data_IF_285431202663
#
_entry.id   IF_285431202663
#
_cell.length_a   1.000
_cell.length_b   1.000
_cell.length_c   1.000
_cell.angle_alpha   90.00
_cell.angle_beta   90.00
_cell.angle_gamma   90.00
#
_symmetry.space_group_name_H-M   'P 1'
#
loop_
_entity.id
_entity.type
_entity.pdbx_description
1 polymer ?
#
# COMPACT_ATOMS: atom_id res chain seq x y z
N UNK A 1 -7.00 -25.44 -18.58
CA UNK A 1 -7.16 -24.37 -18.76
C UNK A 1 -6.84 -23.86 -17.24
N UNK A 2 -5.45 -23.39 -17.04
CA UNK A 2 -4.82 -22.58 -15.73
C UNK A 2 -5.56 -21.31 -15.55
N UNK A 3 -5.96 -20.97 -14.44
CA UNK A 3 -6.26 -19.30 -14.58
C UNK A 3 -4.82 -18.60 -14.50
N UNK A 4 -4.73 -17.24 -15.30
CA UNK A 4 -3.92 -16.71 -15.21
C UNK A 4 -3.91 -16.02 -14.34
N UNK A 5 -2.98 -16.31 -13.48
CA UNK A 5 -2.48 -15.93 -11.95
C UNK A 5 -2.09 -14.61 -12.34
N UNK A 6 -2.64 -13.37 -12.16
CA UNK A 6 -2.56 -11.60 -11.92
C UNK A 6 -1.40 -11.88 -11.59
N UNK A 7 0.39 -11.51 -11.85
CA UNK A 7 1.33 -11.23 -11.13
C UNK A 7 1.16 -9.86 -10.73
N UNK A 8 1.83 -9.33 -9.40
CA UNK A 8 1.85 -8.26 -8.93
C UNK A 8 3.15 -7.86 -9.01
N UNK A 9 3.38 -6.47 -9.75
CA UNK A 9 4.97 -5.94 -9.95
C UNK A 9 4.62 -5.35 -8.75
N UNK A 10 6.25 -4.80 -8.31
CA UNK A 10 6.14 -3.63 -7.39
C UNK A 10 7.01 -2.84 -7.60
N UNK A 11 6.89 -1.20 -7.57
CA UNK A 11 7.91 -0.43 -8.30
C UNK A 11 8.23 0.39 -6.59
N UNK A 12 9.19 0.55 -7.05
CA UNK A 12 10.42 1.16 -5.48
C UNK A 12 10.97 2.35 -6.04
N UNK A 13 11.52 3.13 -5.43
CA UNK A 13 12.16 4.62 -5.43
C UNK A 13 13.22 5.00 -4.16
N UNK A 14 14.01 4.85 -4.13
CA UNK A 14 14.74 5.22 -2.64
C UNK A 14 14.09 3.98 -0.95
N UNK A 15 14.42 2.82 -2.19
CA UNK A 15 13.72 1.86 -1.04
C UNK A 15 12.22 1.71 -0.81
N UNK A 16 11.59 3.23 -1.53
CA UNK A 16 10.12 3.08 -0.69
C UNK A 16 9.24 2.36 -1.88
N UNK A 17 8.28 1.71 -1.46
CA UNK A 17 7.03 0.95 -2.53
C UNK A 17 6.67 2.10 -2.61
N UNK A 18 6.46 2.30 -4.24
CA UNK A 18 5.64 3.70 -4.75
C UNK A 18 4.56 2.98 -5.44
N UNK A 19 4.62 2.15 -6.04
CA UNK A 19 3.37 1.59 -7.18
C UNK A 19 3.37 -0.11 -6.90
N UNK A 20 2.24 -0.41 -7.40
CA UNK A 20 1.56 -1.97 -7.52
C UNK A 20 1.26 -1.79 -8.58
N UNK A 21 1.44 -2.95 -9.81
CA UNK A 21 0.45 -3.22 -11.02
C UNK A 21 -0.04 -4.55 -11.08
N UNK A 22 -1.15 -4.89 -11.00
CA UNK A 22 -1.64 -6.14 -10.77
C UNK A 22 -2.21 -6.37 -12.66
N UNK A 23 -1.68 -6.71 -13.29
CA UNK A 23 -2.76 -6.63 -14.59
C UNK A 23 -2.32 -5.62 -15.29
N UNK A 24 -3.60 -4.55 -14.92
CA UNK A 24 -3.64 -3.51 -15.96
C UNK A 24 -4.34 -2.02 -14.67
N UNK A 25 -4.29 -3.08 -13.67
CA UNK A 25 -4.90 -1.75 -12.27
C UNK A 25 -3.31 -1.79 -11.70
N UNK A 26 -3.26 0.06 -11.80
CA UNK A 26 -2.33 0.21 -10.58
C UNK A 26 -2.63 0.93 -9.55
N UNK A 27 -1.74 0.71 -8.63
CA UNK A 27 -1.95 1.06 -6.75
C UNK A 27 -1.14 1.90 -6.64
N UNK A 28 -1.42 3.22 -6.18
CA UNK A 28 -0.30 4.24 -5.81
C UNK A 28 -0.10 3.95 -4.37
N UNK A 29 1.52 3.94 -3.84
CA UNK A 29 1.40 3.98 -2.29
C UNK A 29 1.94 5.14 -2.08
N UNK A 30 1.38 5.69 -0.86
CA UNK A 30 1.69 7.41 -0.16
C UNK A 30 2.28 6.35 1.45
N UNK A 31 3.62 6.86 1.34
CA UNK A 31 4.68 6.91 2.41
C UNK A 31 5.08 7.85 3.14
N UNK A 32 4.81 7.71 4.53
CA UNK A 32 5.74 8.75 5.41
C UNK A 32 7.24 8.22 5.40
N UNK A 33 7.66 9.07 6.32
CA UNK A 33 9.68 9.49 5.84
C UNK A 33 10.09 8.13 6.66
N UNK A 34 9.78 7.17 7.51
CA UNK A 34 9.80 5.82 7.65
C UNK A 34 9.21 5.02 6.84
N UNK A 35 8.56 5.22 5.73
CA UNK A 35 7.91 4.10 4.59
C UNK A 35 6.63 3.70 5.23
N UNK A 36 5.92 4.06 6.00
CA UNK A 36 4.78 3.53 6.63
C UNK A 36 3.79 3.92 5.78
N UNK A 37 2.96 3.60 4.91
CA UNK A 37 1.57 2.99 3.88
C UNK A 37 0.34 3.90 4.87
N UNK A 38 0.22 5.07 4.29
CA UNK A 38 -1.03 6.03 4.89
C UNK A 38 -1.74 5.94 4.06
N UNK A 39 -1.82 6.14 2.76
CA UNK A 39 -2.67 5.83 1.73
C UNK A 39 -2.64 5.25 0.47
N UNK A 40 -3.31 4.81 -0.34
CA UNK A 40 -3.15 4.13 -1.15
C UNK A 40 -4.19 4.91 -2.69
N UNK A 41 -3.96 4.52 -3.29
CA UNK A 41 -4.81 5.69 -4.75
C UNK A 41 -5.20 4.63 -5.45
N UNK A 42 -6.36 4.48 -6.52
CA UNK A 42 -6.24 3.80 -7.87
C UNK A 42 -5.44 4.88 -9.00
N UNK A 43 -5.36 4.87 -10.52
CA UNK A 43 -5.29 5.23 -11.24
C UNK A 43 -6.38 6.73 -11.59
N UNK A 44 -7.09 6.83 -10.87
CA UNK A 44 -8.01 7.86 -10.75
C UNK A 44 -8.33 8.73 -9.60
N UNK A 45 -7.43 8.20 -8.99
CA UNK A 45 -7.31 8.84 -7.56
C UNK A 45 -8.11 8.63 -6.51
N UNK A 46 -8.88 7.65 -6.62
CA UNK A 46 -9.86 6.85 -5.81
C UNK A 46 -9.20 6.64 -4.50
N UNK A 47 -9.45 6.77 -3.40
CA UNK A 47 -8.75 6.07 -1.74
C UNK A 47 -9.08 4.97 -2.34
N UNK A 48 -7.99 4.14 -1.70
CA UNK A 48 -8.25 2.54 -1.58
C UNK A 48 -8.48 1.97 -0.58
N UNK A 49 -7.05 2.99 0.45
CA UNK A 49 -6.77 2.23 1.64
C UNK A 49 -6.46 3.70 2.18
N UNK A 50 -6.49 3.87 3.52
CA UNK A 50 -6.10 5.43 4.11
C UNK A 50 -6.27 4.47 5.56
N UNK A 51 -4.30 4.92 6.26
CA UNK A 51 -4.42 4.87 7.87
C UNK A 51 -3.40 5.50 8.07
N UNK A 52 -3.48 5.80 9.58
CA UNK A 52 -2.69 6.98 10.32
C UNK A 52 -2.05 6.08 11.64
N UNK A 53 -0.91 6.23 11.77
CA UNK A 53 -0.30 5.39 13.33
C UNK A 53 0.15 6.27 14.24
N UNK A 54 -0.14 5.75 15.22
CA UNK A 54 1.01 6.31 16.57
C UNK A 54 2.57 5.93 16.49
N UNK A 55 3.47 6.66 17.23
CA UNK A 55 4.60 5.91 17.20
C UNK A 55 4.35 4.43 17.91
N UNK A 56 5.48 3.95 17.36
CA UNK A 56 5.21 2.29 17.45
C UNK A 56 4.23 1.45 16.54
N UNK A 57 3.41 2.01 16.04
CA UNK A 57 2.99 1.51 14.95
C UNK A 57 0.92 1.30 15.00
N UNK A 58 0.49 1.43 16.74
CA UNK A 58 -0.69 1.69 16.77
C UNK A 58 -1.55 2.22 15.68
N UNK A 59 -2.53 1.41 15.27
CA UNK A 59 -3.70 1.87 14.17
C UNK A 59 -4.40 3.43 14.82
N UNK A 60 -4.64 4.34 14.49
CA UNK A 60 -5.24 5.56 14.53
C UNK A 60 -6.80 5.19 14.85
N UNK A 61 -7.46 4.15 14.91
CA UNK A 61 -8.48 3.72 15.13
C UNK A 61 -9.58 3.58 13.80
N UNK A 62 -9.39 4.17 12.92
CA UNK A 62 -10.20 4.58 11.41
C UNK A 62 -9.50 4.32 10.02
N UNK A 63 -8.96 3.03 9.85
CA UNK A 63 -7.89 2.50 8.77
C UNK A 63 -9.42 2.24 7.84
N UNK A 64 -8.81 2.84 6.62
CA UNK A 64 -10.11 2.50 5.81
C UNK A 64 -9.59 1.47 4.41
N UNK A 65 -10.37 0.42 3.46
CA UNK A 65 -9.48 -0.17 2.67
C UNK A 65 -8.86 -1.56 3.73
N UNK A 66 -7.59 -2.07 3.34
CA UNK A 66 -6.99 -3.17 3.86
C UNK A 66 -5.43 -3.30 2.71
N UNK A 67 -4.74 -3.08 3.69
CA UNK A 67 -3.20 -3.29 2.86
C UNK A 67 -2.36 -4.12 3.82
N UNK A 68 -1.52 -4.36 2.80
CA UNK A 68 -0.41 -6.05 3.50
C UNK A 68 0.32 -5.07 4.63
N UNK A 69 1.39 -4.26 3.66
CA UNK A 69 2.46 -3.95 3.96
C UNK A 69 2.21 -2.28 4.36
N UNK A 70 2.29 -2.27 6.16
CA UNK A 70 1.52 -0.99 7.04
C UNK A 70 2.57 -0.30 7.47
N UNK A 71 2.81 0.03 8.91
CA UNK A 71 3.78 0.67 9.68
C UNK A 71 5.32 -0.09 9.27
N UNK A 72 6.47 1.15 8.77
CA UNK A 72 7.37 0.52 8.16
C UNK A 72 7.63 -0.25 7.14
N UNK A 73 6.70 0.24 6.43
CA UNK A 73 6.83 -0.40 5.34
C UNK A 73 6.98 -2.38 5.34
N UNK A 74 6.29 -2.77 6.87
CA UNK A 74 6.48 -4.72 6.83
C UNK A 74 4.91 -4.85 6.62
N UNK A 75 5.12 -5.83 6.79
CA UNK A 75 3.47 -6.82 7.09
C UNK A 75 3.07 -6.96 8.27
N UNK A 76 1.84 -6.71 8.31
CA UNK A 76 1.04 -6.73 9.82
C UNK A 76 1.68 -8.11 10.10
N UNK A 77 1.82 -8.60 11.51
CA UNK A 77 1.83 -10.01 12.04
C UNK A 77 0.32 -10.61 12.33
#
# INVERSE_FOLDING_TARGET
MVPGTTTNDYVYADGLRIAKVSGSTVTYYHTDAIGSTRLETSASGTVLFSENYQPYGQNNGTPTGSETYKFTGKPVS
#
